data_IF_621370171112
#
_entry.id   IF_621370171112
#
_cell.length_a   1.000
_cell.length_b   1.000
_cell.length_c   1.000
_cell.angle_alpha   90.00
_cell.angle_beta   90.00
_cell.angle_gamma   90.00
#
_symmetry.space_group_name_H-M   'P 1'
#
loop_
_entity.id
_entity.type
_entity.pdbx_description
1 polymer ?
#
# COMPACT_ATOMS: atom_id res chain seq x y z
N UNK A 1 -28.46 25.11 -7.91
CA UNK A 1 -28.04 24.26 -8.54
C UNK A 1 -26.38 23.54 -8.16
N UNK A 2 -26.42 22.27 -8.01
CA UNK A 2 -25.10 21.60 -7.54
C UNK A 2 -24.30 21.14 -8.76
N UNK A 3 -23.22 21.07 -8.88
CA UNK A 3 -22.30 20.55 -9.43
C UNK A 3 -21.69 19.90 -9.03
N UNK A 4 -21.61 18.36 -9.08
CA UNK A 4 -20.16 17.71 -7.85
C UNK A 4 -18.84 17.58 -8.74
N UNK A 5 -17.65 17.40 -8.73
CA UNK A 5 -17.11 16.90 -9.72
C UNK A 5 -16.71 15.34 -9.59
N UNK A 6 -16.76 14.53 -11.26
CA UNK A 6 -16.74 13.91 -11.05
C UNK A 6 -15.45 12.90 -10.12
N UNK A 7 -15.78 11.80 -9.89
CA UNK A 7 -15.02 10.69 -9.04
C UNK A 7 -14.78 9.71 -10.41
N UNK A 8 -13.62 9.88 -11.00
CA UNK A 8 -13.02 8.39 -11.72
C UNK A 8 -11.73 8.41 -11.80
N UNK A 9 -11.24 7.66 -11.48
CA UNK A 9 -9.96 6.98 -11.17
C UNK A 9 -9.06 5.93 -11.74
N UNK A 10 -8.55 6.00 -13.28
CA UNK A 10 -8.44 5.24 -13.97
C UNK A 10 -7.85 4.07 -13.75
N UNK A 11 -7.84 3.05 -12.79
CA UNK A 11 -7.47 2.29 -12.86
C UNK A 11 -8.24 0.70 -11.92
N UNK A 12 -9.57 1.19 -11.78
CA UNK A 12 -10.66 0.24 -11.80
C UNK A 12 -10.58 -0.02 -10.18
N UNK A 13 -10.05 0.34 -9.07
CA UNK A 13 -10.64 0.48 -7.49
C UNK A 13 -11.79 1.20 -7.24
N UNK A 14 -12.57 1.06 -6.88
CA UNK A 14 -13.97 2.28 -6.33
C UNK A 14 -12.97 2.69 -5.01
N UNK A 15 -13.01 4.27 -5.43
CA UNK A 15 -12.57 4.80 -4.46
C UNK A 15 -13.54 4.94 -3.35
N UNK A 16 -13.05 4.48 -1.70
CA UNK A 16 -13.99 4.72 -0.83
C UNK A 16 -14.33 6.31 -0.70
N UNK A 17 -15.72 6.23 -1.21
CA UNK A 17 -16.32 7.58 -1.63
C UNK A 17 -16.34 7.90 -0.52
N UNK A 18 -15.96 8.92 0.68
CA UNK A 18 -16.18 10.02 1.50
C UNK A 18 -15.00 10.91 1.65
N UNK A 19 -15.60 12.20 2.07
CA UNK A 19 -14.46 13.20 2.87
C UNK A 19 -13.83 12.57 3.51
N UNK A 20 -12.65 12.53 3.36
CA UNK A 20 -11.70 11.87 4.78
C UNK A 20 -12.13 12.28 5.80
N UNK A 21 -12.37 11.52 7.07
CA UNK A 21 -12.75 12.31 8.24
C UNK A 21 -11.59 13.27 8.54
N UNK A 22 -11.62 14.31 9.27
CA UNK A 22 -10.35 14.73 9.76
C UNK A 22 -10.03 14.32 11.05
N UNK A 23 -9.29 13.49 11.35
CA UNK A 23 -8.35 12.86 12.67
C UNK A 23 -7.82 13.77 13.40
N UNK A 24 -6.40 14.37 12.85
CA UNK A 24 -5.49 15.33 13.24
C UNK A 24 -5.74 16.77 13.36
N UNK A 25 -5.89 17.59 14.19
CA UNK A 25 -5.69 19.13 13.43
C UNK A 25 -4.27 19.69 12.49
N UNK A 26 -3.07 19.10 12.62
CA UNK A 26 -1.81 18.81 11.37
C UNK A 26 -2.13 18.38 10.84
N UNK A 27 -1.94 19.34 9.05
CA UNK A 27 -2.58 18.74 7.95
C UNK A 27 -1.43 17.78 7.70
N UNK A 28 -0.21 17.23 8.01
CA UNK A 28 0.55 16.42 7.95
C UNK A 28 0.50 15.06 8.39
N UNK A 29 -0.01 15.08 9.91
CA UNK A 29 -0.50 14.34 10.66
C UNK A 29 -1.73 13.53 10.13
N UNK A 30 -2.34 14.11 9.39
CA UNK A 30 -4.05 13.97 8.88
C UNK A 30 -3.78 12.95 7.68
N UNK A 31 -2.56 13.87 6.69
CA UNK A 31 -2.34 12.87 5.51
C UNK A 31 -2.02 11.80 6.06
N UNK A 32 -1.19 11.88 6.74
CA UNK A 32 -0.18 10.58 7.04
C UNK A 32 -1.30 9.67 7.61
N UNK A 33 -2.46 9.60 8.28
CA UNK A 33 -3.39 9.32 8.90
C UNK A 33 -4.31 8.32 7.84
N UNK A 34 -4.62 9.24 6.44
CA UNK A 34 -5.95 8.90 5.40
C UNK A 34 -4.63 8.14 4.95
N UNK A 35 -3.20 8.04 4.06
CA UNK A 35 -2.33 7.21 3.92
C UNK A 35 -2.31 5.90 4.62
N UNK A 36 -2.27 5.70 5.99
CA UNK A 36 -2.24 4.48 6.65
C UNK A 36 -3.59 4.02 6.41
N UNK A 37 -4.78 4.64 6.70
CA UNK A 37 -5.87 3.89 6.39
C UNK A 37 -6.15 3.20 5.15
N UNK A 38 -5.66 3.79 3.87
CA UNK A 38 -5.50 3.22 3.00
C UNK A 38 -5.16 2.44 2.50
N UNK A 39 -3.56 2.09 3.05
CA UNK A 39 -2.62 1.03 2.94
C UNK A 39 -3.42 -0.06 3.57
N UNK A 40 -4.16 0.16 4.60
CA UNK A 40 -4.67 -1.03 5.83
C UNK A 40 -5.53 -1.34 4.65
N UNK A 41 -6.22 -0.48 3.67
CA UNK A 41 -7.25 -1.39 2.88
C UNK A 41 -7.10 -1.98 1.41
N UNK A 42 -5.42 -1.78 0.90
CA UNK A 42 -5.07 -2.01 -0.36
C UNK A 42 -4.61 -3.84 0.67
N UNK A 43 -3.91 -3.92 1.67
CA UNK A 43 -3.33 -5.02 2.47
C UNK A 43 -4.71 -5.92 2.70
N UNK A 44 -5.75 -5.16 3.38
CA UNK A 44 -7.07 -6.27 3.11
C UNK A 44 -7.49 -6.86 2.78
N UNK A 45 -7.52 -6.03 0.90
CA UNK A 45 -7.75 -6.80 -0.04
C UNK A 45 -6.94 -7.73 -0.57
N UNK A 46 -5.34 -7.66 -0.32
CA UNK A 46 -4.47 -8.50 -0.80
C UNK A 46 -4.62 -9.67 0.04
N UNK A 47 -4.68 -9.69 1.31
CA UNK A 47 -5.30 -10.74 2.46
C UNK A 47 -6.51 -11.42 1.73
N UNK A 48 -7.36 -10.78 1.75
CA UNK A 48 -8.99 -11.47 1.40
C UNK A 48 -8.61 -12.57 -0.06
N UNK A 49 -8.28 -11.88 -0.98
CA UNK A 49 -7.50 -12.70 -2.22
C UNK A 49 -6.80 -13.54 -1.61
N UNK A 50 -5.65 -13.75 -0.95
CA UNK A 50 -5.14 -14.98 -0.51
C UNK A 50 -5.70 -16.05 0.02
N UNK A 51 -6.51 -15.52 0.74
CA UNK A 51 -7.94 -16.54 2.14
C UNK A 51 -8.88 -16.92 0.69
N UNK A 52 -9.38 -16.31 -0.29
CA UNK A 52 -10.07 -17.07 -1.41
C UNK A 52 -9.04 -18.06 -2.29
N UNK A 53 -8.22 -17.58 -2.44
CA UNK A 53 -7.08 -18.66 -3.41
C UNK A 53 -6.89 -20.17 -2.65
N UNK A 54 -6.74 -19.61 -1.11
CA UNK A 54 -6.31 -20.51 -0.26
C UNK A 54 -7.91 -21.88 0.01
N UNK A 55 -8.27 -20.82 0.11
CA UNK A 55 -9.79 -21.87 -0.25
C UNK A 55 -9.80 -22.55 -1.45
N UNK A 56 -9.94 -21.81 -2.18
CA UNK A 56 -10.41 -22.32 -3.89
C UNK A 56 -9.18 -23.80 -4.12
N UNK A 57 -7.82 -23.47 -3.47
CA UNK A 57 -7.14 -24.34 -3.48
C UNK A 57 -7.35 -25.74 -2.66
N UNK A 58 -7.66 -25.49 -1.70
CA UNK A 58 -8.41 -26.44 -0.27
C UNK A 58 -9.53 -27.28 -1.16
N UNK A 59 -10.44 -26.67 -1.84
CA UNK A 59 -11.79 -27.45 -2.47
C UNK A 59 -11.34 -28.42 -3.53
N UNK A 60 -10.32 -27.99 -4.02
CA UNK A 60 -9.82 -28.77 -5.31
C UNK A 60 -9.10 -29.73 -4.95
N UNK A 61 -8.59 -29.74 -3.52
CA UNK A 61 -8.11 -30.78 -3.08
C UNK A 61 -6.39 -31.06 -3.25
N UNK A 62 -5.59 -29.28 -3.76
CA UNK A 62 -4.84 -29.26 -4.55
C UNK A 62 -3.63 -28.67 -3.50
N UNK A 63 -3.98 -28.21 -2.25
CA UNK A 63 -3.04 -27.51 -1.33
C UNK A 63 -4.02 -27.74 -0.12
N UNK A 64 -3.41 -28.33 0.95
CA UNK A 64 -3.96 -28.54 2.50
C UNK A 64 -3.32 -27.51 3.73
N UNK A 65 -4.23 -26.84 4.64
CA UNK A 65 -4.14 -25.66 5.36
C UNK A 65 -2.62 -26.36 6.29
N UNK A 66 -2.65 -27.67 6.14
CA UNK A 66 -1.07 -28.29 7.20
C UNK A 66 -0.42 -28.40 5.99
N UNK A 67 -0.32 -28.78 4.72
CA UNK A 67 0.63 -28.14 4.10
C UNK A 67 1.48 -26.74 3.85
N UNK A 68 0.40 -26.06 3.59
CA UNK A 68 0.91 -24.56 3.64
C UNK A 68 1.65 -24.13 4.99
N UNK A 69 0.86 -24.36 6.15
CA UNK A 69 1.54 -23.93 7.43
C UNK A 69 2.59 -24.33 7.45
N UNK A 70 3.25 -25.77 7.03
CA UNK A 70 4.44 -26.43 6.99
C UNK A 70 4.85 -26.08 5.82
N UNK A 71 4.78 -25.19 4.74
CA UNK A 71 5.66 -24.87 3.89
C UNK A 71 6.95 -24.29 4.19
N UNK A 72 7.87 -24.65 3.67
CA UNK A 72 9.58 -24.37 3.61
C UNK A 72 10.10 -23.80 2.30
N UNK A 73 10.40 -23.08 1.54
CA UNK A 73 10.79 -22.81 0.50
C UNK A 73 12.35 -23.21 0.92
N UNK A 74 12.45 -23.76 -0.40
CA UNK A 74 13.87 -24.71 -0.88
C UNK A 74 15.08 -23.14 -0.99
N UNK A 75 16.04 -23.42 -1.16
CA UNK A 75 17.05 -22.49 -1.09
C UNK A 75 17.26 -21.62 -2.23
N UNK A 76 16.81 -22.33 -3.75
CA UNK A 76 16.80 -21.26 -5.02
C UNK A 76 15.26 -20.34 -4.52
N UNK A 77 14.23 -21.07 -3.94
CA UNK A 77 12.61 -19.94 -3.76
C UNK A 77 13.02 -19.18 -2.78
N UNK A 78 13.73 -19.61 -2.04
CA UNK A 78 14.18 -18.52 -0.56
C UNK A 78 14.69 -17.58 -1.15
N UNK A 79 15.96 -17.94 -1.73
CA UNK A 79 16.70 -16.68 -2.38
C UNK A 79 15.81 -15.63 -3.36
N UNK A 80 15.20 -16.21 -4.08
CA UNK A 80 14.49 -15.22 -5.18
C UNK A 80 13.58 -14.50 -4.33
N UNK A 81 13.15 -14.80 -3.10
CA UNK A 81 11.85 -14.20 -2.26
C UNK A 81 13.09 -12.84 -2.11
N UNK A 82 14.36 -13.28 -1.09
CA UNK A 82 14.63 -12.08 -0.83
C UNK A 82 15.25 -11.09 -1.67
N UNK A 83 15.81 -11.56 -3.01
CA UNK A 83 16.05 -10.65 -4.12
C UNK A 83 14.51 -9.63 -3.81
N UNK A 84 13.29 -10.66 -4.31
CA UNK A 84 12.19 -9.83 -4.61
C UNK A 84 12.18 -8.76 -3.45
N UNK A 85 12.14 -8.99 -2.43
CA UNK A 85 11.98 -8.19 -1.01
C UNK A 85 12.66 -7.18 -0.83
N UNK A 86 13.87 -7.44 -1.42
CA UNK A 86 14.78 -6.11 -1.66
C UNK A 86 14.87 -5.34 -2.44
N UNK A 87 14.55 -6.04 -3.73
CA UNK A 87 13.78 -4.84 -4.75
C UNK A 87 13.12 -3.94 -4.65
N UNK A 88 11.68 -4.84 -3.76
CA UNK A 88 10.74 -3.77 -3.51
C UNK A 88 10.35 -2.99 -2.05
N UNK A 89 11.39 -3.37 -1.28
CA UNK A 89 12.06 -2.28 -0.24
C UNK A 89 13.14 -1.02 -0.76
N UNK A 90 13.53 -1.48 -1.88
CA UNK A 90 14.73 0.14 -2.50
C UNK A 90 14.02 0.34 -3.52
N UNK A 91 12.44 0.46 -3.69
CA UNK A 91 11.60 1.11 -4.94
C UNK A 91 11.07 1.78 -3.36
N UNK A 92 10.75 1.67 -2.86
CA UNK A 92 10.02 2.21 -1.70
C UNK A 92 10.80 3.49 -1.14
N UNK A 93 11.91 2.84 -0.87
CA UNK A 93 12.38 3.56 -0.10
C UNK A 93 13.33 4.45 -0.80
N UNK A 94 13.45 4.34 -2.37
CA UNK A 94 14.48 5.41 -2.84
C UNK A 94 13.44 6.80 -3.55
N UNK A 95 12.15 6.35 -3.58
CA UNK A 95 11.50 7.41 -3.74
C UNK A 95 10.83 8.12 -2.35
N UNK A 96 10.80 7.50 -1.19
CA UNK A 96 10.72 8.22 0.13
C UNK A 96 12.47 9.49 0.00
N UNK A 97 13.53 8.77 -0.48
CA UNK A 97 14.74 9.58 -0.36
C UNK A 97 14.70 10.76 -1.22
N UNK A 98 14.47 10.57 -3.06
CA UNK A 98 13.79 11.51 -3.33
C UNK A 98 12.73 12.52 -3.26
N UNK A 99 11.74 12.28 -2.25
CA UNK A 99 10.85 13.79 -1.72
C UNK A 99 11.97 14.47 -0.76
N UNK A 100 12.86 13.61 0.53
CA UNK A 100 13.56 14.89 1.02
C UNK A 100 14.26 15.14 0.82
N UNK A 101 15.00 14.90 0.05
CA UNK A 101 16.25 15.83 -1.21
C UNK A 101 15.68 16.88 -1.53
N UNK A 102 14.30 16.56 -2.47
CA UNK A 102 14.07 17.54 -3.01
C UNK A 102 12.55 19.03 -2.29
N UNK A 103 12.88 18.36 -0.99
CA UNK A 103 12.25 19.26 0.30
C UNK A 103 13.12 19.73 0.48
N UNK A 104 14.24 19.25 1.19
CA UNK A 104 15.96 20.12 1.22
C UNK A 104 16.33 21.41 0.21
N UNK A 105 16.09 21.19 -0.45
CA UNK A 105 16.71 21.38 -1.92
C UNK A 105 15.62 22.79 -2.16
N UNK A 106 14.37 22.90 -1.49
CA UNK A 106 13.73 24.22 -1.84
C UNK A 106 14.10 25.85 -0.83
N UNK A 107 14.20 26.46 -1.62
CA UNK A 107 15.04 27.52 -0.76
C UNK A 107 13.61 28.27 -0.27
N UNK A 108 14.13 28.85 1.60
CA UNK A 108 12.77 29.46 2.30
C UNK A 108 12.48 30.85 1.08
N UNK A 109 11.40 30.41 1.33
CA UNK A 109 10.53 31.75 0.68
C UNK A 109 11.18 33.09 1.39
N UNK A 110 11.14 33.70 0.70
CA UNK A 110 11.40 35.34 0.78
C UNK A 110 10.53 36.05 1.85
N UNK A 111 11.26 36.31 3.00
CA UNK A 111 10.96 37.09 4.50
C UNK A 111 10.13 37.94 4.08
N UNK A 112 8.87 38.04 4.06
CA UNK A 112 7.91 39.38 4.11
C UNK A 112 8.26 40.57 5.61
N UNK A 113 8.99 41.65 4.82
CA UNK A 113 9.25 42.70 5.80
C UNK A 113 7.89 43.59 5.29
#
# INVERSE_FOLDING_TARGET
MSKGPSGQTPEGGAPLVGDYPVYFNDPVQDAMMNMILELSAQLWMSMDRMYALEDLLARQGIVTAAALDGYRPDAERAKALRARRERFTHDILRDLKSLTEGAASAPAGPGTE
#
